data_IF_084827227636
#
_entry.id   IF_084827227636
#
_cell.length_a   1.000
_cell.length_b   1.000
_cell.length_c   1.000
_cell.angle_alpha   90.00
_cell.angle_beta   90.00
_cell.angle_gamma   90.00
#
_symmetry.space_group_name_H-M   'P 1'
#
loop_
_entity.id
_entity.type
_entity.pdbx_description
1 polymer ?
#
# COMPACT_ATOMS: atom_id res chain seq x y z
N UNK A 1 -31.27 31.50 12.65
CA UNK A 1 -31.19 31.21 11.30
C UNK A 1 -29.48 30.59 11.06
N UNK A 2 -28.84 30.41 11.94
CA UNK A 2 -27.28 29.85 11.79
C UNK A 2 -26.94 28.43 12.12
N UNK A 3 -27.89 28.16 12.85
CA UNK A 3 -27.82 26.67 13.57
C UNK A 3 -28.63 25.56 13.03
N UNK A 4 -29.65 26.12 11.80
CA UNK A 4 -30.33 25.69 10.75
C UNK A 4 -29.32 24.75 9.60
N UNK A 5 -28.52 25.63 9.58
CA UNK A 5 -27.34 25.65 8.17
C UNK A 5 -26.50 24.71 8.72
N UNK A 6 -25.84 24.29 10.08
CA UNK A 6 -25.13 23.61 10.53
C UNK A 6 -25.71 22.02 10.85
N UNK A 7 -27.07 22.30 10.89
CA UNK A 7 -27.84 21.07 10.76
C UNK A 7 -27.96 20.68 9.80
N UNK A 8 -28.00 20.79 8.45
CA UNK A 8 -28.27 20.79 7.46
C UNK A 8 -27.55 20.56 6.89
N UNK A 9 -26.31 20.85 6.70
CA UNK A 9 -24.50 19.95 6.41
C UNK A 9 -24.01 19.17 7.36
N UNK A 10 -25.13 18.92 8.36
CA UNK A 10 -24.60 17.45 9.17
C UNK A 10 -25.86 16.33 8.02
N UNK A 11 -26.74 16.82 8.25
CA UNK A 11 -27.79 16.15 7.37
C UNK A 11 -27.76 15.73 6.33
N UNK A 12 -26.80 16.79 5.13
CA UNK A 12 -26.00 16.09 3.77
C UNK A 12 -25.18 15.14 4.22
N UNK A 13 -23.98 14.99 5.06
CA UNK A 13 -23.48 13.75 4.81
C UNK A 13 -23.58 12.64 5.58
N UNK A 14 -24.87 13.05 6.63
CA UNK A 14 -25.44 11.67 6.63
C UNK A 14 -26.44 10.76 5.37
N UNK A 15 -26.71 11.64 4.31
CA UNK A 15 -27.47 11.29 3.06
C UNK A 15 -27.25 10.92 1.57
N UNK A 16 -25.62 11.55 2.09
CA UNK A 16 -24.85 11.06 0.70
C UNK A 16 -23.54 10.14 1.29
N UNK A 17 -23.49 9.15 2.12
CA UNK A 17 -22.89 8.21 2.86
C UNK A 17 -22.65 6.51 1.98
N UNK A 18 -22.60 6.79 1.13
CA UNK A 18 -22.08 5.25 0.27
C UNK A 18 -20.71 6.08 0.42
N UNK A 19 -19.79 5.15 1.06
CA UNK A 19 -18.56 4.80 1.50
C UNK A 19 -17.88 4.60 -0.17
N UNK A 20 -16.74 5.14 -0.67
CA UNK A 20 -16.30 5.33 -1.81
C UNK A 20 -15.75 3.49 -1.43
N UNK A 21 -15.84 2.66 -2.77
CA UNK A 21 -15.26 0.79 -2.51
C UNK A 21 -14.74 1.22 -3.71
N UNK A 22 -13.24 0.57 -3.65
CA UNK A 22 -12.33 0.44 -4.74
C UNK A 22 -12.18 -0.66 -4.68
N UNK A 23 -11.92 -1.74 -5.77
CA UNK A 23 -10.83 -3.05 -6.21
C UNK A 23 -9.60 -2.69 -6.70
N UNK A 24 -8.81 -3.37 -5.96
CA UNK A 24 -7.28 -3.08 -5.97
C UNK A 24 -6.35 -4.54 -6.51
N UNK A 25 -6.49 -4.73 -7.89
CA UNK A 25 -6.25 -5.66 -8.58
C UNK A 25 -4.54 -5.62 -8.99
N UNK A 26 -3.46 -6.24 -8.53
CA UNK A 26 -2.02 -6.48 -8.57
C UNK A 26 -1.63 -7.00 -9.44
N UNK A 27 -2.20 -6.76 -10.71
CA UNK A 27 -1.57 -7.33 -12.13
C UNK A 27 0.15 -7.61 -12.16
N UNK A 28 1.02 -6.99 -11.74
CA UNK A 28 2.50 -7.11 -11.83
C UNK A 28 3.29 -7.07 -10.42
N UNK A 29 4.02 -7.54 -10.03
CA UNK A 29 5.05 -7.28 -9.41
C UNK A 29 6.30 -8.87 -9.78
N UNK A 30 7.64 -7.31 -9.07
CA UNK A 30 8.66 -7.96 -8.94
C UNK A 30 9.80 -7.33 -8.25
N UNK A 31 11.32 -7.89 -7.90
CA UNK A 31 12.02 -7.38 -7.79
C UNK A 31 12.61 -6.24 -8.33
N UNK A 32 13.13 -5.35 -7.93
CA UNK A 32 14.38 -4.29 -9.15
C UNK A 32 15.36 -5.62 -9.12
N UNK A 33 16.24 -5.08 -10.80
CA UNK A 33 17.15 -5.88 -10.62
C UNK A 33 18.73 -5.70 -10.05
N UNK A 34 19.22 -6.75 -9.29
CA UNK A 34 20.43 -6.97 -8.66
C UNK A 34 20.03 -7.07 -7.40
N UNK A 35 20.87 -7.93 -6.70
CA UNK A 35 20.75 -8.16 -5.09
C UNK A 35 20.79 -7.25 -4.44
N UNK A 36 19.79 -7.12 -3.48
CA UNK A 36 18.94 -6.15 -2.25
C UNK A 36 19.19 -6.81 -0.99
N UNK A 37 19.65 -6.13 -0.25
CA UNK A 37 19.21 -6.52 1.43
C UNK A 37 18.00 -7.56 1.93
N UNK A 38 16.79 -7.13 1.16
CA UNK A 38 15.85 -7.24 1.37
C UNK A 38 15.30 -7.94 0.04
N UNK A 39 14.71 -8.74 -0.27
CA UNK A 39 14.03 -9.59 -1.64
C UNK A 39 12.69 -9.94 -0.73
N UNK A 40 11.63 -9.43 -1.69
CA UNK A 40 10.31 -9.67 -1.85
C UNK A 40 9.53 -10.38 -2.33
N UNK A 41 8.74 -11.64 -1.75
CA UNK A 41 8.42 -12.67 -2.40
C UNK A 41 6.34 -12.80 -2.05
N UNK A 42 5.75 -12.23 -3.35
CA UNK A 42 4.43 -11.73 -2.82
C UNK A 42 3.54 -12.83 -3.97
N UNK A 43 2.12 -13.62 -2.55
CA UNK A 43 1.24 -14.14 -3.74
C UNK A 43 -0.10 -13.23 -3.36
N UNK A 44 -1.02 -12.36 -4.28
CA UNK A 44 -2.03 -11.44 -4.24
C UNK A 44 -3.20 -12.69 -4.64
N UNK A 45 -4.18 -12.52 -3.78
CA UNK A 45 -5.02 -13.52 -3.71
C UNK A 45 -6.26 -12.35 -4.67
N UNK A 46 -6.42 -12.80 -5.83
CA UNK A 46 -7.87 -11.93 -6.93
C UNK A 46 -8.89 -12.60 -6.78
N UNK A 47 -9.21 -13.95 -6.46
CA UNK A 47 -10.32 -14.45 -7.01
C UNK A 47 -11.52 -14.22 -6.52
N UNK A 48 -11.33 -13.46 -4.97
CA UNK A 48 -12.51 -13.26 -4.37
C UNK A 48 -12.16 -11.71 -3.73
N UNK A 49 -11.91 -10.54 -4.92
CA UNK A 49 -11.41 -9.40 -4.33
C UNK A 49 -12.49 -8.84 -3.71
N UNK A 50 -11.85 -8.30 -2.24
CA UNK A 50 -13.08 -7.57 -1.61
C UNK A 50 -12.86 -6.22 -1.46
N UNK A 51 -14.05 -5.01 -1.87
CA UNK A 51 -13.77 -3.95 -1.74
C UNK A 51 -12.78 -3.47 -0.54
N UNK A 52 -11.60 -2.47 -0.69
CA UNK A 52 -10.72 -1.52 0.11
C UNK A 52 -9.89 -2.21 0.78
N UNK A 53 -9.76 -4.20 0.51
CA UNK A 53 -9.01 -4.92 1.10
C UNK A 53 -8.10 -5.38 0.06
N UNK A 54 -6.57 -5.65 0.28
CA UNK A 54 -6.32 -6.58 -0.61
C UNK A 54 -5.39 -8.02 0.38
N UNK A 55 -5.69 -8.78 0.03
CA UNK A 55 -5.26 -10.62 0.20
C UNK A 55 -4.30 -10.99 -0.09
N UNK A 56 -3.37 -11.22 0.55
CA UNK A 56 -2.06 -11.65 0.23
C UNK A 56 -1.55 -12.77 1.25
N UNK A 57 -0.37 -13.38 0.76
CA UNK A 57 0.32 -14.53 1.43
C UNK A 57 1.89 -13.75 0.68
N UNK A 58 3.02 -14.47 1.46
CA UNK A 58 4.41 -13.70 0.79
C UNK A 58 5.32 -14.28 1.99
N UNK A 59 6.98 -13.90 1.51
CA UNK A 59 7.66 -13.96 2.61
C UNK A 59 8.95 -12.60 2.13
N UNK A 60 9.52 -12.18 2.97
CA UNK A 60 10.49 -11.56 2.71
C UNK A 60 12.09 -12.36 3.06
N UNK A 61 12.87 -12.36 1.93
CA UNK A 61 13.94 -12.89 2.51
C UNK A 61 15.18 -11.95 2.87
N UNK A 62 16.03 -11.65 4.07
CA UNK A 62 16.70 -10.52 4.99
C UNK A 62 18.50 -11.56 3.95
N UNK A 63 19.36 -10.65 3.90
CA UNK A 63 20.21 -11.72 3.16
C UNK A 63 21.01 -11.00 3.99
N UNK A 64 21.53 -9.83 4.79
CA UNK A 64 22.18 -8.80 5.95
C UNK A 64 21.26 -7.96 6.43
N UNK A 65 22.36 -7.36 8.01
CA UNK A 65 21.54 -6.57 9.04
C UNK A 65 20.84 -5.50 8.46
N UNK A 66 19.40 -4.64 8.60
CA UNK A 66 19.37 -3.73 7.67
C UNK A 66 18.49 -2.90 8.95
N UNK A 67 19.67 -1.99 9.36
CA UNK A 67 19.70 -0.75 10.52
C UNK A 67 18.72 0.39 10.21
N UNK A 68 18.31 1.14 11.15
CA UNK A 68 17.60 2.55 11.09
C UNK A 68 18.14 4.10 10.84
N UNK A 69 18.03 4.98 10.59
CA UNK A 69 16.86 4.78 9.61
C UNK A 69 16.19 4.20 8.46
N UNK A 70 15.06 3.85 8.55
CA UNK A 70 14.88 3.13 6.74
C UNK A 70 13.49 4.21 5.96
N UNK A 71 13.89 4.53 4.81
CA UNK A 71 13.28 5.51 4.80
C UNK A 71 12.58 4.77 3.58
N UNK A 72 11.15 5.38 3.02
CA UNK A 72 10.44 4.75 1.74
C UNK A 72 10.19 5.99 0.79
N UNK A 73 10.22 6.01 -0.31
CA UNK A 73 9.93 6.25 -1.45
C UNK A 73 9.13 5.48 -2.89
N UNK A 74 8.30 6.30 -2.99
CA UNK A 74 7.28 5.97 -4.17
C UNK A 74 7.73 6.69 -5.27
N UNK A 75 8.13 6.11 -6.27
CA UNK A 75 7.82 6.92 -7.65
C UNK A 75 6.90 5.85 -8.40
N UNK A 76 5.81 6.81 -8.90
CA UNK A 76 4.57 6.05 -9.31
C UNK A 76 3.91 7.13 -10.92
N UNK A 77 3.62 6.49 -11.87
CA UNK A 77 2.98 6.62 -12.91
C UNK A 77 1.81 6.16 -12.75
N UNK A 78 0.15 7.16 -13.17
CA UNK A 78 -0.82 6.40 -13.72
C UNK A 78 -1.03 6.53 -15.16
N UNK A 79 -1.45 5.06 -15.31
CA UNK A 79 -1.77 5.07 -17.12
C UNK A 79 -2.68 4.83 -17.36
N UNK A 80 -3.61 5.33 -18.28
CA UNK A 80 -4.71 4.33 -18.85
C UNK A 80 -4.94 2.87 -18.51
N UNK A 81 -5.84 2.48 -18.92
CA UNK A 81 -5.56 1.41 -18.81
C UNK A 81 -5.20 0.40 -19.84
N UNK A 82 -4.81 0.94 -21.01
CA UNK A 82 -4.43 0.41 -21.99
C UNK A 82 -2.87 0.30 -22.15
N UNK A 83 -2.28 0.88 -20.71
CA UNK A 83 -1.13 1.64 -21.07
C UNK A 83 -0.21 2.43 -22.18
N UNK A 84 -1.11 3.14 -22.54
CA UNK A 84 -0.69 3.97 -23.36
C UNK A 84 -0.21 5.45 -23.79
N UNK A 85 -1.26 6.16 -22.31
CA UNK A 85 -0.96 7.12 -21.77
C UNK A 85 0.07 7.09 -20.07
N UNK A 86 1.04 7.54 -20.15
CA UNK A 86 1.26 7.62 -18.76
C UNK A 86 2.00 8.62 -18.55
N UNK A 87 0.93 9.11 -16.95
CA UNK A 87 1.82 10.51 -16.16
C UNK A 87 2.45 10.29 -15.33
N UNK A 88 3.18 11.01 -14.87
CA UNK A 88 4.63 10.78 -13.46
C UNK A 88 3.57 11.72 -12.77
N UNK A 89 3.25 10.81 -11.29
CA UNK A 89 2.17 11.24 -10.22
C UNK A 89 3.53 11.55 -9.14
N UNK A 90 3.78 12.85 -8.58
CA UNK A 90 4.34 12.75 -7.67
C UNK A 90 3.94 12.12 -6.42
N UNK A 91 4.69 11.21 -5.71
CA UNK A 91 4.87 10.78 -4.86
C UNK A 91 4.67 10.77 -3.51
N UNK A 92 4.05 10.43 -2.82
CA UNK A 92 4.02 10.60 -1.27
C UNK A 92 5.23 9.63 -0.40
N UNK A 93 5.57 10.65 0.16
CA UNK A 93 6.29 10.14 1.37
C UNK A 93 5.58 9.41 2.48
N UNK A 94 5.75 8.55 2.68
CA UNK A 94 5.70 7.41 3.78
C UNK A 94 6.68 7.82 5.04
N UNK A 95 5.69 7.37 6.36
CA UNK A 95 6.57 6.93 7.33
C UNK A 95 7.55 5.92 7.16
N UNK A 96 8.93 5.80 7.97
CA UNK A 96 9.87 4.73 7.86
C UNK A 96 9.48 3.50 8.01
N UNK A 97 9.41 2.01 7.57
CA UNK A 97 9.17 1.16 8.64
C UNK A 97 9.68 1.07 9.70
N UNK A 98 10.48 1.45 10.37
CA UNK A 98 10.95 1.32 11.89
C UNK A 98 9.88 1.94 12.37
N UNK A 99 9.48 3.07 12.21
CA UNK A 99 8.49 3.94 12.73
C UNK A 99 6.96 3.54 13.01
N UNK A 100 6.50 2.97 11.92
CA UNK A 100 5.70 1.83 11.60
C UNK A 100 5.33 0.61 12.75
N UNK A 101 6.50 0.12 12.95
CA UNK A 101 6.63 -0.72 13.45
C UNK A 101 6.56 -0.57 15.38
N UNK A 102 6.58 0.88 15.00
CA UNK A 102 6.21 1.12 16.68
C UNK A 102 5.03 2.20 16.77
N UNK A 103 4.65 2.47 15.87
CA UNK A 103 3.20 3.14 16.11
C UNK A 103 1.80 2.13 16.00
N UNK A 104 2.00 1.30 16.65
CA UNK A 104 0.91 -0.05 17.32
C UNK A 104 -0.53 0.57 16.36
N UNK A 105 -0.70 1.22 16.39
CA UNK A 105 -2.63 1.70 15.93
C UNK A 105 -2.58 2.74 14.83
N UNK A 106 -1.04 2.37 13.71
CA UNK A 106 -1.08 3.47 12.66
C UNK A 106 -1.83 2.27 11.27
N UNK A 107 -2.29 2.87 10.24
CA UNK A 107 -2.99 1.88 9.57
C UNK A 107 -1.71 0.69 8.47
N UNK A 108 -0.76 0.85 8.58
CA UNK A 108 -0.08 0.08 8.16
C UNK A 108 0.66 -0.85 9.21
N UNK A 109 0.34 -0.94 10.78
CA UNK A 109 0.78 -1.77 11.67
C UNK A 109 0.13 -3.07 11.34
N UNK A 110 -0.79 -3.55 10.69
CA UNK A 110 -1.54 -4.86 10.76
C UNK A 110 -0.83 -5.76 9.55
N UNK A 111 0.06 -4.80 8.55
CA UNK A 111 0.63 -5.46 7.38
C UNK A 111 1.91 -5.98 8.12
N UNK A 112 3.11 -5.32 8.76
CA UNK A 112 3.97 -5.34 9.25
C UNK A 112 3.88 -6.68 10.66
N UNK A 113 2.83 -6.70 11.59
CA UNK A 113 2.34 -7.32 12.38
C UNK A 113 2.28 -8.64 11.74
N UNK A 114 2.04 -9.08 10.22
CA UNK A 114 1.59 -10.57 10.42
C UNK A 114 2.33 -10.98 9.68
N UNK A 115 3.99 -10.35 9.58
CA UNK A 115 4.88 -11.28 9.19
C UNK A 115 5.40 -12.38 10.33
N UNK A 116 5.80 -13.29 10.20
CA UNK A 116 6.68 -14.34 11.86
C UNK A 116 8.31 -14.88 10.63
N UNK A 117 9.12 -14.46 11.38
CA UNK A 117 8.69 -13.90 12.99
C UNK A 117 8.36 -12.52 13.07
N UNK A 118 8.05 -11.77 14.00
CA UNK A 118 7.71 -10.07 14.07
C UNK A 118 8.98 -9.94 13.30
N UNK A 119 8.67 -8.66 12.52
CA UNK A 119 9.51 -7.70 12.13
C UNK A 119 10.11 -6.48 13.24
N UNK A 120 11.02 -6.36 13.31
CA UNK A 120 11.36 -5.54 14.44
C UNK A 120 12.53 -4.86 13.65
N UNK A 121 12.86 -3.26 14.43
CA UNK A 121 14.16 -2.46 14.01
C UNK A 121 15.19 -2.75 14.62
N UNK A 122 16.50 -3.13 14.84
CA UNK A 122 16.71 -3.68 13.05
C UNK A 122 16.51 -4.58 12.73
N UNK A 123 16.28 -4.69 11.19
CA UNK A 123 16.24 -6.07 10.45
C UNK A 123 17.26 -7.00 10.76
N UNK A 124 16.56 -8.07 10.92
CA UNK A 124 17.77 -8.79 10.90
C UNK A 124 18.21 -10.08 9.63
N UNK A 125 19.17 -10.82 9.49
CA UNK A 125 18.78 -11.43 8.31
C UNK A 125 17.78 -12.94 8.92
N UNK A 126 17.45 -13.26 7.48
CA UNK A 126 16.16 -14.38 8.00
C UNK A 126 15.43 -14.43 6.98
N UNK A 127 14.20 -15.58 6.76
CA UNK A 127 12.72 -15.11 6.69
C UNK A 127 11.86 -14.94 7.10
N UNK A 128 11.07 -14.19 6.58
CA UNK A 128 10.02 -13.55 7.56
C UNK A 128 8.84 -13.81 6.59
N UNK A 129 7.76 -14.35 7.14
CA UNK A 129 6.37 -15.05 6.55
C UNK A 129 5.40 -14.36 6.60
N UNK A 130 4.34 -14.56 5.62
CA UNK A 130 3.02 -14.15 5.88
C UNK A 130 2.14 -14.82 5.00
N UNK A 131 1.01 -15.40 5.87
CA UNK A 131 -0.13 -16.36 5.37
C UNK A 131 -1.33 -15.20 5.08
N UNK A 132 -2.00 -15.63 4.33
CA UNK A 132 -3.67 -14.86 4.31
C UNK A 132 -3.86 -13.70 4.73
N UNK A 133 -2.79 -12.78 4.75
CA UNK A 133 -3.02 -11.48 5.46
C UNK A 133 -3.43 -10.88 4.97
N UNK A 134 -4.12 -9.45 5.13
CA UNK A 134 -5.05 -8.43 4.54
C UNK A 134 -4.49 -7.13 5.19
N UNK A 135 -4.21 -6.25 3.65
CA UNK A 135 -3.98 -4.69 4.02
C UNK A 135 -5.48 -4.43 3.57
N UNK A 136 -5.66 -2.99 4.57
CA UNK A 136 -6.66 -2.67 4.92
C UNK A 136 -6.79 -0.79 3.79
N UNK A 137 -7.02 -0.69 2.63
CA UNK A 137 -6.76 0.21 1.81
C UNK A 137 -7.79 1.64 1.76
N UNK A 138 -8.52 1.01 2.78
CA UNK A 138 -10.06 2.07 3.37
C UNK A 138 -9.54 3.42 3.39
N UNK A 139 -8.39 3.94 4.04
CA UNK A 139 -7.44 5.20 4.23
C UNK A 139 -7.60 6.32 2.81
N UNK A 140 -7.36 5.42 1.95
CA UNK A 140 -7.31 5.65 0.17
C UNK A 140 -8.17 5.74 -0.24
N UNK A 141 -9.43 5.51 -0.29
CA UNK A 141 -10.63 5.32 -0.88
C UNK A 141 -10.92 6.30 -1.57
N UNK A 142 -11.01 8.11 -0.30
CA UNK A 142 -11.50 8.90 -1.16
C UNK A 142 -10.38 9.05 -2.54
N UNK A 143 -9.20 8.98 -2.38
CA UNK A 143 -8.22 9.77 -3.68
C UNK A 143 -8.62 9.47 -4.87
N UNK A 144 -9.15 10.20 -5.84
CA UNK A 144 -9.18 9.98 -6.75
C UNK A 144 -8.33 8.83 -8.00
N UNK A 145 -7.99 7.71 -7.02
CA UNK A 145 -7.17 6.96 -7.90
C UNK A 145 -7.82 5.68 -8.91
N UNK A 146 -9.36 5.56 -8.72
CA UNK A 146 -9.69 4.55 -10.02
C UNK A 146 -9.79 5.52 -10.93
N UNK A 147 -9.81 4.13 -12.48
CA UNK A 147 -9.95 4.14 -13.35
C UNK A 147 -8.60 4.77 -14.17
N UNK A 148 -7.09 4.23 -13.56
CA UNK A 148 -6.18 3.86 -13.89
C UNK A 148 -5.31 2.83 -13.39
N UNK A 149 -4.30 2.47 -14.19
CA UNK A 149 -3.44 1.21 -14.10
C UNK A 149 -2.07 1.91 -13.16
N UNK A 150 -1.50 1.41 -12.03
CA UNK A 150 -0.62 2.69 -11.38
C UNK A 150 0.82 1.75 -10.91
N UNK A 151 1.35 2.45 -12.02
CA UNK A 151 2.72 1.74 -12.19
C UNK A 151 3.75 2.35 -11.29
N UNK A 152 4.16 1.50 -9.81
CA UNK A 152 5.06 2.08 -8.83
C UNK A 152 6.04 1.78 -8.52
N UNK A 153 7.55 2.39 -8.29
CA UNK A 153 8.84 1.75 -7.83
C UNK A 153 8.87 1.93 -6.43
N UNK A 154 8.64 1.80 -5.27
CA UNK A 154 8.78 1.48 -4.17
C UNK A 154 10.24 0.91 -3.62
N UNK A 155 10.75 2.27 -2.61
CA UNK A 155 12.38 1.38 -2.84
C UNK A 155 12.33 1.93 -0.84
N UNK A 156 13.11 1.16 -0.52
CA UNK A 156 13.47 1.46 1.07
C UNK A 156 14.88 1.66 1.11
N UNK A 157 15.23 2.66 1.74
CA UNK A 157 16.53 2.91 1.72
C UNK A 157 17.03 3.14 3.37
N UNK A 158 18.11 2.55 3.69
CA UNK A 158 18.48 2.39 5.11
C UNK A 158 19.79 3.28 5.38
N UNK A 159 19.82 4.09 6.26
CA UNK A 159 21.06 4.55 6.90
C UNK A 159 21.09 6.31 6.74
N UNK A 160 22.10 7.44 6.95
CA UNK A 160 21.55 8.70 6.69
C UNK A 160 22.94 9.06 5.73
N UNK A 161 22.86 10.52 5.15
CA UNK A 161 24.04 10.94 4.49
C UNK A 161 24.42 10.35 3.63
N UNK A 162 25.81 10.11 3.54
CA UNK A 162 26.72 9.25 2.43
C UNK A 162 26.97 7.80 2.82
N UNK A 163 26.29 7.19 4.10
CA UNK A 163 26.14 6.03 4.29
C UNK A 163 24.81 5.42 3.89
N UNK A 164 24.26 6.03 3.11
CA UNK A 164 22.36 6.10 3.06
C UNK A 164 22.54 4.84 1.69
N UNK A 165 22.17 3.13 1.98
CA UNK A 165 22.20 2.62 0.99
C UNK A 165 20.47 2.22 0.82
N UNK A 166 20.38 1.56 -0.53
CA UNK A 166 19.06 0.73 -0.97
C UNK A 166 19.35 -0.32 -0.44
N UNK A 167 17.70 -0.81 0.54
CA UNK A 167 18.14 -2.19 1.24
C UNK A 167 16.87 -3.02 0.23
N UNK A 168 15.55 -2.34 -0.57
CA UNK A 168 14.90 -2.66 -0.66
C UNK A 168 14.67 -2.26 -2.31
N UNK A 169 14.09 -2.76 -3.10
CA UNK A 169 13.28 -2.12 -4.74
C UNK A 169 12.02 -3.41 -4.79
N UNK A 170 10.96 -2.73 -5.58
CA UNK A 170 10.41 -3.39 -5.60
C UNK A 170 9.29 -2.88 -6.79
N UNK A 171 8.78 -3.60 -8.12
CA UNK A 171 8.18 -2.30 -9.16
C UNK A 171 6.65 -3.78 -8.76
N UNK A 172 5.80 -2.78 -8.93
CA UNK A 172 4.42 -3.36 -9.03
C UNK A 172 3.29 -2.39 -9.57
N UNK A 173 2.40 -3.00 -10.58
CA UNK A 173 1.61 -2.53 -11.28
C UNK A 173 0.78 -3.14 -10.81
N UNK A 174 -0.95 -2.06 -10.37
CA UNK A 174 -2.03 -2.29 -9.71
C UNK A 174 -3.05 -1.52 -10.40
N UNK A 175 -3.92 -2.29 -10.89
CA UNK A 175 -5.18 -1.94 -11.62
C UNK A 175 -6.78 -1.02 -10.55
N UNK A 176 -6.85 -0.25 -10.78
CA UNK A 176 -7.95 0.28 -9.50
C UNK A 176 -9.30 0.83 -10.35
N UNK A 177 -9.73 -0.05 -9.98
CA UNK A 177 -11.21 0.30 -10.16
C UNK A 177 -12.62 0.84 -8.93
N UNK A 178 -13.72 1.08 -9.76
CA UNK A 178 -14.23 1.58 -8.65
C UNK A 178 -15.13 0.78 -8.32
N UNK A 179 -15.57 -0.19 -6.93
CA UNK A 179 -16.80 -1.08 -7.49
C UNK A 179 -18.09 -0.15 -6.72
N UNK A 180 -18.97 -0.48 -7.81
CA UNK A 180 -20.71 0.01 -7.52
C UNK A 180 -21.52 -0.93 -7.17
N UNK A 181 -21.68 -1.23 -5.81
CA UNK A 181 -23.21 -2.35 -5.80
C UNK A 181 -24.25 -1.87 -6.33
N UNK A 182 -24.75 -2.95 -7.14
CA UNK A 182 -25.70 -2.64 -7.83
C UNK A 182 -27.03 -3.16 -6.78
N UNK A 183 -27.54 -1.89 -6.16
CA UNK A 183 -28.67 -1.41 -5.19
C UNK A 183 -29.74 -2.36 -6.59
N UNK A 184 -30.62 -3.46 -6.84
CA UNK A 184 -31.15 -3.90 -6.88
C UNK A 184 -32.25 -3.17 -6.54
N UNK A 185 -32.96 -2.13 -7.37
CA UNK A 185 -34.55 -1.39 -7.35
C UNK A 185 -35.27 -2.31 -7.27
N UNK A 186 -36.25 -3.26 -5.91
CA UNK A 186 -37.00 -3.63 -6.00
C UNK A 186 -37.94 -2.49 -5.71
#
# INVERSE_FOLDING_TARGET
MKIFIILLALLINETYGASVQKLFEMTKWENCAGKLPIEIFLEVNQTNMVPNKIYYSGHLDVSEKVSGPIEFSFETNKCDFSMQKCEKFNGVKLPGICEVLKNVNGPFYPVVKAFKPRLSCPILPGKYETMNSVVDVSPFAPLPVDGYTWVSTVKASSGEGKNRKLAMCLLMETKITLYKTRKNKN
#
